data_IF_259302801579
#
_entry.id   IF_259302801579
#
_cell.length_a   1.000
_cell.length_b   1.000
_cell.length_c   1.000
_cell.angle_alpha   90.00
_cell.angle_beta   90.00
_cell.angle_gamma   90.00
#
_symmetry.space_group_name_H-M   'P 1'
#
loop_
_entity.id
_entity.type
_entity.pdbx_description
1 polymer ?
#
# COMPACT_ATOMS: atom_id res chain seq x y z
N UNK A 1 -14.85 8.40 -37.81
CA UNK A 1 -13.55 7.69 -37.02
C UNK A 1 -14.00 6.47 -36.86
N UNK A 2 -13.36 5.40 -37.47
CA UNK A 2 -13.72 3.97 -37.15
C UNK A 2 -14.23 3.41 -36.16
N UNK A 3 -15.03 2.53 -36.03
CA UNK A 3 -15.81 1.79 -34.55
C UNK A 3 -14.09 0.96 -33.81
N UNK A 4 -13.00 0.74 -35.04
CA UNK A 4 -12.01 0.55 -34.45
C UNK A 4 -10.84 1.64 -33.35
N UNK A 5 -10.87 2.70 -34.15
CA UNK A 5 -9.99 3.58 -33.61
C UNK A 5 -10.71 3.84 -32.03
N UNK A 6 -12.13 3.99 -32.41
CA UNK A 6 -12.66 5.14 -30.90
C UNK A 6 -12.61 3.30 -29.93
N UNK A 7 -12.80 2.39 -30.24
CA UNK A 7 -12.40 1.61 -28.95
C UNK A 7 -11.28 1.83 -28.34
N UNK A 8 -10.07 1.70 -29.78
CA UNK A 8 -8.51 2.11 -28.92
C UNK A 8 -8.84 3.29 -28.51
N UNK A 9 -9.25 4.38 -28.59
CA UNK A 9 -9.01 5.32 -28.08
C UNK A 9 -9.15 5.54 -26.18
N UNK A 10 -10.84 4.98 -26.19
CA UNK A 10 -11.29 4.83 -25.11
C UNK A 10 -10.64 3.57 -24.20
N UNK A 11 -10.01 3.18 -24.42
CA UNK A 11 -9.06 1.72 -24.04
C UNK A 11 -7.84 2.60 -23.24
N UNK A 12 -7.09 3.23 -24.24
CA UNK A 12 -5.36 4.12 -23.86
C UNK A 12 -6.31 5.05 -23.05
N UNK A 13 -7.33 5.80 -23.62
CA UNK A 13 -7.40 6.77 -22.27
C UNK A 13 -8.04 6.39 -20.85
N UNK A 14 -9.03 5.41 -20.99
CA UNK A 14 -8.96 4.92 -19.49
C UNK A 14 -7.67 4.54 -19.08
N UNK A 15 -6.94 3.95 -19.25
CA UNK A 15 -6.31 2.88 -18.70
C UNK A 15 -4.96 4.39 -18.56
N UNK A 16 -4.49 4.92 -19.27
CA UNK A 16 -3.64 6.02 -18.85
C UNK A 16 -4.59 7.24 -17.78
N UNK A 17 -5.58 7.64 -17.53
CA UNK A 17 -5.73 7.99 -16.49
C UNK A 17 -6.00 7.56 -15.22
N UNK A 18 -6.32 6.24 -15.14
CA UNK A 18 -6.60 5.27 -14.31
C UNK A 18 -4.90 5.24 -13.79
N UNK A 19 -3.97 4.75 -14.71
CA UNK A 19 -2.33 5.16 -13.77
C UNK A 19 -2.00 6.34 -13.45
N UNK A 20 -2.67 7.34 -14.02
CA UNK A 20 -1.73 8.05 -13.93
C UNK A 20 -2.48 8.76 -12.29
N UNK A 21 -3.77 8.57 -12.05
CA UNK A 21 -3.93 8.66 -10.42
C UNK A 21 -2.96 8.42 -9.62
N UNK A 22 -2.93 6.92 -10.07
CA UNK A 22 -1.70 6.55 -8.91
C UNK A 22 -0.32 6.80 -8.80
N UNK A 23 0.35 6.92 -10.11
CA UNK A 23 1.59 7.73 -10.42
C UNK A 23 1.86 8.78 -9.78
N UNK A 24 0.71 9.90 -9.70
CA UNK A 24 0.82 11.22 -9.41
C UNK A 24 -0.46 11.92 -8.21
N UNK A 25 -0.99 11.12 -7.00
CA UNK A 25 -2.35 11.08 -6.51
C UNK A 25 -2.25 12.50 -6.17
N UNK A 26 -1.67 13.42 -6.06
CA UNK A 26 -1.53 14.92 -5.35
C UNK A 26 -2.48 15.83 -6.37
N UNK A 27 -2.17 15.59 -7.40
CA UNK A 27 -2.44 16.39 -8.10
C UNK A 27 -3.65 15.36 -9.53
N UNK A 28 -3.16 14.43 -9.77
CA UNK A 28 -3.92 13.08 -10.62
C UNK A 28 -5.08 12.24 -10.15
N UNK A 29 -5.10 12.43 -8.50
CA UNK A 29 -6.14 11.60 -7.55
C UNK A 29 -7.32 11.75 -8.29
N UNK A 30 -7.75 12.80 -8.56
CA UNK A 30 -9.17 12.64 -9.19
C UNK A 30 -9.20 12.14 -10.40
N UNK A 31 -8.51 11.86 -11.12
CA UNK A 31 -9.02 11.12 -12.15
C UNK A 31 -9.59 9.44 -11.99
N UNK A 32 -9.62 9.16 -10.77
CA UNK A 32 -10.43 8.17 -10.32
C UNK A 32 -11.95 8.54 -10.36
N UNK A 33 -12.19 9.35 -10.73
CA UNK A 33 -13.73 9.90 -11.37
C UNK A 33 -13.85 9.41 -12.24
N UNK A 34 -12.92 10.10 -13.09
CA UNK A 34 -13.46 9.62 -14.68
C UNK A 34 -12.75 8.93 -15.60
N UNK A 35 -11.54 8.17 -15.12
CA UNK A 35 -11.11 6.84 -16.02
C UNK A 35 -12.16 6.08 -16.33
N UNK A 36 -13.10 5.60 -16.13
CA UNK A 36 -13.73 4.38 -16.49
C UNK A 36 -14.80 4.91 -16.99
N UNK A 37 -15.08 6.78 -17.85
CA UNK A 37 -16.04 7.64 -18.41
C UNK A 37 -16.09 6.96 -20.25
N UNK A 38 -14.55 7.08 -20.58
CA UNK A 38 -14.48 6.38 -21.90
C UNK A 38 -15.28 4.75 -22.20
N UNK A 39 -14.87 4.00 -21.17
CA UNK A 39 -15.60 2.83 -21.36
C UNK A 39 -17.02 2.66 -21.20
N UNK A 40 -17.16 3.31 -20.22
CA UNK A 40 -18.87 3.50 -20.06
C UNK A 40 -20.19 3.93 -21.29
N UNK A 41 -18.88 5.34 -21.76
CA UNK A 41 -19.35 5.70 -22.76
C UNK A 41 -19.75 5.04 -24.02
N UNK A 42 -18.35 4.36 -24.08
CA UNK A 42 -18.84 3.41 -25.77
C UNK A 42 -20.19 2.28 -25.13
N UNK A 43 -19.94 1.76 -24.28
CA UNK A 43 -21.05 0.86 -23.73
C UNK A 43 -22.66 1.30 -23.82
N UNK A 44 -22.68 2.87 -23.43
CA UNK A 44 -23.87 3.65 -23.40
C UNK A 44 -24.38 4.01 -24.60
N UNK A 45 -23.05 4.61 -25.50
CA UNK A 45 -23.60 4.80 -27.39
C UNK A 45 -24.02 3.71 -27.69
N UNK A 46 -23.66 2.19 -27.46
CA UNK A 46 -23.89 1.04 -28.54
C UNK A 46 -25.48 0.89 -28.31
N UNK A 47 -26.27 2.03 -27.57
CA UNK A 47 -27.82 2.04 -27.61
C UNK A 47 -28.71 2.98 -28.79
N UNK A 48 -27.58 3.47 -29.03
CA UNK A 48 -28.49 4.48 -30.17
C UNK A 48 -27.81 4.49 -31.35
N UNK A 49 -26.66 3.74 -31.68
CA UNK A 49 -26.07 3.52 -32.50
C UNK A 49 -25.63 2.08 -33.70
N UNK A 50 -26.27 1.76 -34.49
CA UNK A 50 -26.53 0.23 -34.89
C UNK A 50 -24.99 -0.38 -35.11
N UNK A 51 -23.97 0.79 -35.08
CA UNK A 51 -22.23 0.67 -34.66
C UNK A 51 -22.20 0.21 -33.21
N UNK A 52 -21.98 -1.18 -32.81
CA UNK A 52 -21.81 -1.43 -30.87
C UNK A 52 -20.47 -1.68 -31.06
N UNK A 53 -19.82 -0.61 -29.90
CA UNK A 53 -18.14 -1.46 -29.76
C UNK A 53 -18.28 -2.71 -28.86
N UNK A 54 -17.89 -3.94 -29.53
CA UNK A 54 -17.70 -4.86 -28.88
C UNK A 54 -15.89 -4.87 -28.15
N UNK A 55 -16.03 -4.74 -26.58
CA UNK A 55 -15.03 -5.43 -26.07
C UNK A 55 -14.65 -6.98 -26.03
N UNK A 56 -13.16 -7.39 -25.98
CA UNK A 56 -12.87 -8.47 -26.43
C UNK A 56 -11.55 -8.78 -25.35
N UNK A 57 -11.73 -10.05 -25.08
CA UNK A 57 -10.55 -10.13 -23.92
C UNK A 57 -8.86 -9.59 -24.18
N UNK A 58 -8.58 -9.30 -25.52
CA UNK A 58 -7.36 -8.60 -26.00
C UNK A 58 -7.36 -7.20 -25.54
N UNK A 59 -8.67 -6.92 -25.58
CA UNK A 59 -8.83 -5.46 -25.40
C UNK A 59 -8.53 -4.60 -23.92
N UNK A 60 -9.22 -5.70 -22.66
CA UNK A 60 -8.74 -6.08 -21.96
C UNK A 60 -7.59 -5.94 -21.23
N UNK A 61 -6.89 -7.00 -21.94
CA UNK A 61 -5.54 -7.14 -21.83
C UNK A 61 -4.88 -6.19 -22.04
N UNK A 62 -4.66 -5.56 -23.14
CA UNK A 62 -3.80 -4.03 -23.73
C UNK A 62 -4.25 -3.01 -22.43
N UNK A 63 -5.63 -2.84 -22.04
CA UNK A 63 -6.03 -2.26 -21.00
C UNK A 63 -5.17 -2.52 -19.72
N UNK A 64 -4.91 -3.66 -18.85
CA UNK A 64 -3.75 -4.32 -18.29
C UNK A 64 -2.62 -3.68 -18.40
N UNK A 65 -1.99 -4.14 -19.67
CA UNK A 65 -0.62 -4.24 -20.41
C UNK A 65 -0.31 -2.45 -20.03
N UNK A 66 -1.08 -1.70 -19.91
CA UNK A 66 -0.92 -0.13 -19.86
C UNK A 66 -0.96 -0.19 -18.34
N UNK A 67 -1.92 0.09 -17.77
CA UNK A 67 -2.12 0.14 -16.41
C UNK A 67 -1.42 -0.27 -15.47
N UNK A 68 -1.06 -1.64 -15.61
CA UNK A 68 -0.13 -2.25 -14.76
C UNK A 68 1.44 -2.02 -14.57
N UNK A 69 1.80 -1.89 -16.06
CA UNK A 69 2.83 -1.46 -16.90
C UNK A 69 2.91 -0.78 -15.70
N UNK A 70 2.65 0.65 -16.03
CA UNK A 70 2.93 1.79 -15.77
C UNK A 70 2.27 2.17 -14.34
N UNK A 71 2.09 1.54 -13.80
CA UNK A 71 1.34 1.21 -12.66
C UNK A 71 2.31 0.80 -10.91
N UNK A 72 2.72 -0.35 -11.83
CA UNK A 72 4.19 -1.03 -11.19
C UNK A 72 5.02 -0.91 -11.55
N UNK A 73 5.54 0.29 -12.41
CA UNK A 73 6.60 0.50 -12.60
C UNK A 73 7.67 0.59 -11.44
N UNK A 74 7.40 0.98 -10.40
CA UNK A 74 8.04 1.34 -8.90
C UNK A 74 8.50 0.34 -8.71
N UNK A 75 8.02 -1.22 -8.83
CA UNK A 75 8.19 -2.57 -8.38
C UNK A 75 9.72 -2.86 -9.26
N UNK A 76 9.95 -2.67 -10.75
CA UNK A 76 11.04 -2.91 -11.33
C UNK A 76 12.42 -2.93 -10.64
N UNK A 77 12.96 -1.53 -9.93
CA UNK A 77 13.77 -1.33 -9.10
C UNK A 77 13.80 -2.59 -8.43
N UNK A 78 13.33 -2.94 -7.53
CA UNK A 78 13.20 -3.95 -6.33
C UNK A 78 13.25 -5.28 -6.71
N UNK A 79 12.80 -5.87 -7.74
CA UNK A 79 12.92 -6.57 -8.71
C UNK A 79 14.13 -6.89 -9.02
N UNK A 80 14.86 -6.22 -9.46
CA UNK A 80 15.94 -5.95 -10.13
C UNK A 80 17.26 -6.46 -8.84
N UNK A 81 17.25 -5.15 -7.77
CA UNK A 81 18.00 -5.67 -6.97
C UNK A 81 17.95 -6.91 -5.69
N UNK A 82 17.15 -7.72 -5.70
CA UNK A 82 16.53 -8.80 -5.59
C UNK A 82 16.92 -10.32 -6.59
N UNK A 83 16.81 -9.84 -7.87
CA UNK A 83 17.06 -10.91 -8.71
C UNK A 83 18.54 -11.25 -9.24
N UNK A 84 19.07 -12.69 -9.32
CA UNK A 84 20.20 -13.16 -9.82
C UNK A 84 20.12 -12.77 -10.97
N UNK A 85 20.63 -11.28 -11.31
CA UNK A 85 20.90 -10.42 -12.74
C UNK A 85 19.58 -10.07 -13.24
N UNK A 86 19.89 -9.14 -14.11
CA UNK A 86 19.16 -8.06 -14.66
C UNK A 86 18.17 -8.46 -15.24
N UNK A 87 18.59 -9.19 -16.30
CA UNK A 87 17.45 -10.30 -16.84
C UNK A 87 16.44 -10.77 -16.49
N UNK A 88 16.89 -11.57 -15.64
CA UNK A 88 15.52 -12.34 -14.54
C UNK A 88 14.89 -11.20 -13.80
N UNK A 89 15.17 -10.35 -13.57
CA UNK A 89 14.44 -9.41 -13.24
C UNK A 89 13.91 -8.54 -13.82
N UNK A 90 13.57 -8.38 -14.81
CA UNK A 90 13.44 -7.93 -16.44
C UNK A 90 12.19 -8.12 -16.65
N UNK A 91 12.45 -9.90 -17.02
CA UNK A 91 11.87 -11.22 -17.46
C UNK A 91 10.26 -11.04 -16.39
N UNK A 92 10.85 -11.13 -14.89
CA UNK A 92 9.29 -11.48 -13.96
C UNK A 92 8.82 -10.41 -13.90
N UNK A 93 9.43 -8.88 -13.48
CA UNK A 93 8.55 -7.87 -13.76
C UNK A 93 7.25 -8.13 -14.86
N UNK A 94 8.22 -8.46 -16.48
CA UNK A 94 6.87 -8.36 -17.72
C UNK A 94 5.97 -9.67 -17.03
N UNK A 95 6.48 -10.49 -16.24
CA UNK A 95 5.35 -11.47 -16.18
C UNK A 95 4.27 -11.79 -15.27
N UNK A 96 4.84 -10.28 -14.31
CA UNK A 96 4.13 -10.03 -13.16
C UNK A 96 2.80 -9.36 -14.03
N UNK A 97 3.69 -8.13 -14.92
CA UNK A 97 2.57 -7.37 -15.32
C UNK A 97 1.33 -8.02 -16.68
N UNK A 98 2.12 -8.74 -17.37
CA UNK A 98 1.17 -10.23 -18.09
C UNK A 98 -0.05 -10.70 -17.29
N UNK A 99 0.53 -11.49 -15.96
CA UNK A 99 -0.47 -11.99 -15.04
C UNK A 99 -1.70 -11.32 -14.64
N UNK A 100 -1.80 -9.68 -14.30
CA UNK A 100 -2.20 -9.08 -14.25
C UNK A 100 -3.05 -8.29 -15.19
N UNK A 101 -2.71 -8.47 -16.17
CA UNK A 101 -3.53 -8.03 -17.44
C UNK A 101 -3.98 -9.12 -17.88
N UNK A 102 -4.11 -10.49 -17.73
CA UNK A 102 -4.64 -11.80 -18.13
C UNK A 102 -5.96 -11.64 -17.05
N UNK A 103 -5.65 -11.03 -16.47
CA UNK A 103 -7.68 -10.74 -15.45
C UNK A 103 -7.87 -9.58 -15.87
N UNK A 104 -7.33 -8.86 -16.12
CA UNK A 104 -7.77 -7.52 -16.97
C UNK A 104 -8.69 -7.86 -18.23
N UNK A 105 -8.51 -8.90 -18.97
CA UNK A 105 -8.81 -9.04 -20.37
C UNK A 105 -9.97 -10.59 -19.79
N UNK A 106 -9.75 -10.82 -18.65
CA UNK A 106 -10.98 -11.75 -18.11
C UNK A 106 -12.05 -10.73 -17.91
N UNK A 107 -11.62 -9.51 -17.20
CA UNK A 107 -12.87 -8.37 -16.94
C UNK A 107 -13.85 -8.07 -17.99
N UNK A 108 -12.74 -7.49 -19.10
CA UNK A 108 -13.45 -7.54 -20.23
C UNK A 108 -14.38 -8.61 -21.22
N UNK A 109 -13.85 -9.54 -21.17
CA UNK A 109 -14.83 -10.77 -22.08
C UNK A 109 -15.65 -11.37 -20.58
N UNK A 110 -15.79 -11.01 -19.61
CA UNK A 110 -16.75 -11.58 -18.87
C UNK A 110 -18.16 -10.67 -18.81
N UNK A 111 -17.44 -8.88 -18.53
CA UNK A 111 -18.71 -7.91 -19.09
C UNK A 111 -19.29 -7.72 -19.93
N UNK A 112 -18.66 -8.19 -21.12
CA UNK A 112 -19.07 -7.80 -22.37
C UNK A 112 -20.18 -9.40 -22.63
N UNK A 113 -19.67 -10.56 -22.47
CA UNK A 113 -20.44 -12.02 -22.49
C UNK A 113 -21.63 -12.07 -21.75
N UNK A 114 -21.85 -11.63 -20.23
CA UNK A 114 -22.71 -11.59 -19.55
C UNK A 114 -23.64 -10.10 -20.00
N UNK A 115 -22.91 -9.20 -20.34
CA UNK A 115 -23.91 -7.93 -20.88
C UNK A 115 -24.65 -7.90 -21.79
N UNK A 116 -24.36 -9.11 -23.20
CA UNK A 116 -25.15 -9.34 -24.12
C UNK A 116 -26.45 -10.03 -24.20
N UNK A 117 -26.65 -10.45 -23.05
CA UNK A 117 -28.00 -10.57 -22.54
C UNK A 117 -29.12 -9.88 -22.36
N UNK A 118 -28.67 -8.63 -21.85
CA UNK A 118 -29.91 -7.73 -21.83
C UNK A 118 -29.36 -6.74 -22.71
N UNK A 119 -30.50 -6.82 -23.43
CA UNK A 119 -31.60 -6.18 -24.48
C UNK A 119 -31.34 -4.63 -24.25
N UNK A 120 -31.58 -4.09 -22.83
CA UNK A 120 -31.55 -3.18 -22.63
C UNK A 120 -30.75 -2.06 -22.56
N UNK A 121 -30.15 -0.89 -22.97
CA UNK A 121 -28.60 -0.54 -22.35
C UNK A 121 -28.58 -0.19 -21.23
N UNK A 122 -29.15 0.27 -20.04
CA UNK A 122 -29.43 0.45 -18.43
C UNK A 122 -28.80 -0.89 -18.40
N UNK A 123 -29.48 -1.57 -18.50
CA UNK A 123 -29.31 -3.09 -17.99
C UNK A 123 -27.47 -3.65 -17.91
N UNK A 124 -27.50 -3.19 -19.70
CA UNK A 124 -25.60 -3.56 -20.27
C UNK A 124 -24.93 -2.76 -19.54
N UNK A 125 -24.85 -1.47 -19.46
CA UNK A 125 -24.00 -0.64 -18.50
C UNK A 125 -23.70 -1.01 -16.97
N UNK A 126 -25.28 -1.43 -15.92
CA UNK A 126 -24.94 -1.57 -14.91
C UNK A 126 -24.24 -3.43 -14.96
N UNK A 127 -24.21 -4.35 -15.14
CA UNK A 127 -23.87 -5.48 -15.62
C UNK A 127 -22.52 -4.80 -15.73
N UNK A 128 -22.16 -4.48 -16.30
CA UNK A 128 -20.45 -3.61 -16.90
C UNK A 128 -20.60 -3.04 -15.37
N UNK A 129 -21.62 -2.21 -14.51
CA UNK A 129 -20.44 -2.03 -12.89
C UNK A 129 -20.00 -3.01 -12.54
N UNK A 130 -21.42 -3.82 -12.54
CA UNK A 130 -21.31 -5.28 -11.34
C UNK A 130 -19.84 -5.97 -11.32
N UNK A 131 -19.52 -5.96 -12.85
CA UNK A 131 -18.19 -7.04 -13.53
C UNK A 131 -17.22 -6.35 -13.25
N UNK A 132 -17.09 -5.15 -12.88
CA UNK A 132 -16.42 -3.74 -12.67
C UNK A 132 -15.99 -4.11 -11.36
N UNK A 133 -16.58 -3.99 -10.31
CA UNK A 133 -16.69 -3.99 -8.80
C UNK A 133 -16.22 -5.08 -8.70
N UNK A 134 -16.36 -6.45 -8.98
CA UNK A 134 -16.07 -7.49 -8.44
C UNK A 134 -14.61 -7.85 -9.27
N UNK A 135 -14.64 -7.07 -10.80
CA UNK A 135 -12.63 -7.03 -10.73
C UNK A 135 -11.72 -6.44 -9.69
N UNK A 136 -12.33 -5.26 -9.77
CA UNK A 136 -11.60 -4.36 -8.60
C UNK A 136 -11.47 -5.36 -6.82
N UNK A 137 -12.47 -5.62 -6.76
CA UNK A 137 -12.49 -6.24 -5.55
C UNK A 137 -11.32 -7.54 -5.37
N UNK A 138 -11.35 -8.19 -6.84
CA UNK A 138 -10.55 -9.44 -6.46
C UNK A 138 -9.10 -8.77 -6.93
N UNK A 139 -8.32 -7.61 -7.81
CA UNK A 139 -7.76 -6.83 -7.45
C UNK A 139 -6.96 -6.39 -5.98
N UNK A 140 -8.08 -6.04 -5.23
CA UNK A 140 -7.76 -5.27 -4.06
C UNK A 140 -7.95 -7.27 -3.29
N UNK A 141 -8.09 -8.07 -3.10
CA UNK A 141 -8.38 -9.28 -2.03
C UNK A 141 -7.51 -10.89 -2.85
N UNK A 142 -7.32 -10.57 -3.99
CA UNK A 142 -7.67 -12.17 -3.96
C UNK A 142 -6.27 -12.22 -5.68
N UNK A 143 -5.94 -11.36 -6.21
CA UNK A 143 -4.80 -11.09 -7.13
C UNK A 143 -3.90 -11.78 -7.61
N UNK A 144 -3.42 -11.98 -5.93
CA UNK A 144 -2.26 -12.65 -5.95
C UNK A 144 -2.48 -14.10 -5.32
N UNK A 145 -3.73 -14.53 -5.34
CA UNK A 145 -3.77 -16.09 -4.62
C UNK A 145 -2.52 -16.86 -5.45
N UNK A 146 -2.13 -16.89 -6.55
CA UNK A 146 -1.27 -17.67 -6.90
C UNK A 146 0.07 -17.86 -6.06
N UNK A 147 0.54 -17.10 -5.37
CA UNK A 147 1.81 -16.86 -4.65
C UNK A 147 1.65 -17.38 -3.37
N UNK A 148 0.70 -18.58 -2.91
CA UNK A 148 0.83 -19.16 -1.80
C UNK A 148 -0.28 -18.85 -0.86
N UNK A 149 -1.12 -17.60 -0.90
CA UNK A 149 -2.13 -16.93 -0.17
C UNK A 149 -3.11 -15.99 -0.78
N UNK A 150 -4.45 -16.51 -0.48
CA UNK A 150 -5.25 -15.39 -0.62
C UNK A 150 -5.08 -14.26 -0.34
N UNK A 151 -4.80 -13.56 -1.23
CA UNK A 151 -4.10 -12.10 -1.13
C UNK A 151 -4.47 -11.07 -1.91
N UNK A 152 -4.93 -9.60 -2.29
CA UNK A 152 -4.42 -8.91 -3.76
C UNK A 152 -3.76 -7.96 -3.37
N UNK A 153 -3.48 -7.08 -4.31
CA UNK A 153 -2.84 -6.13 -4.23
C UNK A 153 -3.17 -4.73 -3.70
N UNK A 154 -2.71 -4.62 -2.74
CA UNK A 154 -3.41 -3.00 -2.23
C UNK A 154 -3.45 -1.84 -2.44
N UNK A 155 -2.49 -1.99 -3.38
CA UNK A 155 -1.94 -0.16 -4.35
C UNK A 155 -2.40 0.11 -5.04
N UNK A 156 -3.38 -1.10 -6.04
CA UNK A 156 -4.16 -0.78 -6.76
C UNK A 156 -5.58 -0.52 -6.31
N UNK A 157 -6.02 -0.13 -5.48
CA UNK A 157 -7.36 0.30 -4.33
C UNK A 157 -8.15 1.35 -5.24
N UNK A 158 -9.08 1.48 -6.19
CA UNK A 158 -10.00 2.51 -7.23
C UNK A 158 -9.70 3.77 -5.76
N UNK A 159 -10.17 3.84 -4.31
CA UNK A 159 -10.04 4.87 -3.59
C UNK A 159 -8.85 5.10 -2.67
N UNK A 160 -7.57 4.59 -3.12
CA UNK A 160 -6.29 4.62 -2.37
C UNK A 160 -5.67 6.21 -2.96
N UNK A 161 -5.99 6.71 -4.61
CA UNK A 161 -5.34 8.15 -5.02
C UNK A 161 -6.03 9.39 -3.98
N UNK A 162 -7.34 9.43 -3.65
CA UNK A 162 -8.27 10.26 -2.64
C UNK A 162 -7.80 10.54 -1.38
N UNK A 163 -6.89 9.55 -0.94
CA UNK A 163 -5.93 9.36 0.26
C UNK A 163 -4.95 10.52 0.39
N UNK A 164 -4.57 11.02 -0.98
CA UNK A 164 -3.90 12.22 -0.91
C UNK A 164 -4.49 13.82 -0.61
N UNK A 165 -5.82 13.78 -0.68
CA UNK A 165 -6.73 14.22 0.08
C UNK A 165 -7.90 14.37 0.78
N UNK A 166 -8.28 13.99 2.48
CA UNK A 166 -8.55 13.22 3.26
C UNK A 166 -10.31 13.81 2.64
N UNK A 167 -10.57 15.12 2.55
CA UNK A 167 -11.68 15.59 2.38
C UNK A 167 -12.78 14.16 1.55
N UNK A 168 -11.91 13.66 0.33
CA UNK A 168 -12.39 13.40 -0.53
C UNK A 168 -13.22 11.59 0.17
N UNK A 169 -12.22 11.30 0.86
CA UNK A 169 -12.90 10.00 2.00
C UNK A 169 -13.31 10.25 3.19
N UNK A 170 -14.09 11.62 3.63
CA UNK A 170 -14.84 11.86 5.00
C UNK A 170 -15.75 10.55 5.34
N UNK A 171 -16.38 10.06 4.14
CA UNK A 171 -17.67 9.23 4.22
C UNK A 171 -17.00 7.43 4.09
N UNK A 172 -15.70 7.44 4.09
CA UNK A 172 -15.04 6.01 3.81
C UNK A 172 -15.37 5.14 5.35
N UNK A 173 -15.03 5.65 6.64
CA UNK A 173 -15.24 5.20 7.96
C UNK A 173 -16.81 4.70 7.97
N UNK A 174 -17.79 5.22 7.72
CA UNK A 174 -19.69 5.26 7.85
C UNK A 174 -19.56 4.20 6.74
N UNK A 175 -19.75 4.22 5.38
CA UNK A 175 -19.93 3.44 4.30
C UNK A 175 -18.44 2.08 4.29
N UNK A 176 -17.62 2.17 4.62
CA UNK A 176 -16.71 1.14 4.15
C UNK A 176 -15.96 1.34 2.84
N UNK A 177 -14.92 0.68 2.36
CA UNK A 177 -14.31 0.45 1.02
C UNK A 177 -15.24 -0.15 0.15
N UNK A 178 -15.90 -1.02 0.13
CA UNK A 178 -16.58 -1.83 -0.95
C UNK A 178 -18.13 -0.95 -1.03
N UNK A 179 -18.67 -0.24 -0.46
CA UNK A 179 -19.54 0.40 -0.44
C UNK A 179 -19.33 1.88 -1.28
N UNK A 180 -18.31 2.40 -0.62
CA UNK A 180 -18.14 3.82 -1.46
C UNK A 180 -17.18 3.25 -2.96
N UNK A 181 -16.63 2.19 -2.91
CA UNK A 181 -16.06 2.03 -4.27
C UNK A 181 -17.64 2.03 -5.61
N UNK A 182 -18.65 1.63 -5.24
CA UNK A 182 -19.21 0.90 -5.46
C UNK A 182 -19.99 2.44 -6.27
N UNK A 183 -19.77 3.56 -5.60
CA UNK A 183 -20.19 4.99 -5.17
C UNK A 183 -19.43 5.63 -6.24
N UNK A 184 -18.41 5.32 -6.47
CA UNK A 184 -17.38 5.93 -7.01
C UNK A 184 -17.91 5.23 -8.61
N UNK A 185 -17.87 3.99 -8.61
CA UNK A 185 -18.04 3.64 -10.50
C UNK A 185 -19.59 4.11 -10.70
N UNK A 186 -20.46 4.39 -9.79
CA UNK A 186 -21.76 4.92 -10.07
C UNK A 186 -21.71 6.49 -11.05
N UNK A 187 -20.57 7.22 -10.59
CA UNK A 187 -20.48 8.85 -11.23
C UNK A 187 -19.61 8.07 -12.81
N UNK A 188 -18.66 7.37 -12.86
CA UNK A 188 -18.52 7.45 -14.52
C UNK A 188 -19.98 6.36 -15.15
N UNK A 189 -20.42 5.69 -14.49
CA UNK A 189 -22.07 5.40 -15.74
C UNK A 189 -23.16 6.29 -15.91
N UNK A 190 -23.04 7.58 -14.63
CA UNK A 190 -23.89 8.13 -14.99
C UNK A 190 -23.95 9.58 -15.45
N UNK A 191 -22.25 9.30 -15.73
CA UNK A 191 -21.46 11.09 -16.69
C UNK A 191 -21.98 10.58 -17.74
N UNK A 192 -21.47 8.99 -18.19
CA UNK A 192 -22.03 8.57 -19.39
C UNK A 192 -23.54 8.49 -20.19
N UNK A 193 -24.50 7.91 -19.18
CA UNK A 193 -25.36 7.91 -19.77
C UNK A 193 -26.42 9.70 -19.86
N UNK A 194 -25.81 10.55 -19.08
CA UNK A 194 -26.07 11.81 -19.25
C UNK A 194 -25.64 12.76 -20.72
N UNK A 195 -23.91 11.96 -20.60
CA UNK A 195 -23.34 12.33 -22.21
C UNK A 195 -24.27 12.01 -23.50
N UNK A 196 -25.14 10.89 -23.24
CA UNK A 196 -25.57 10.60 -24.19
C UNK A 196 -26.95 10.49 -24.43
N UNK A 197 -27.74 10.20 -23.09
CA UNK A 197 -29.43 10.59 -23.16
C UNK A 197 -29.78 12.44 -22.72
N UNK A 198 -28.81 13.20 -22.31
CA UNK A 198 -28.90 14.82 -22.22
C UNK A 198 -30.40 15.07 -21.24
N UNK A 199 -30.49 13.53 -20.34
CA UNK A 199 -31.84 13.81 -19.06
C UNK A 199 -31.45 14.36 -18.01
N UNK A 200 -32.21 15.44 -17.55
CA UNK A 200 -31.97 15.66 -15.83
C UNK A 200 -32.19 14.97 -15.33
N UNK A 201 -32.58 13.48 -15.25
CA UNK A 201 -32.48 12.49 -14.04
C UNK A 201 -31.19 12.23 -13.88
N UNK A 202 -30.17 11.93 -14.70
CA UNK A 202 -28.68 11.53 -14.70
C UNK A 202 -27.71 12.59 -14.12
N UNK A 203 -28.17 13.54 -14.62
CA UNK A 203 -27.70 14.69 -14.39
C UNK A 203 -27.36 14.49 -12.67
N UNK A 204 -29.07 14.63 -12.13
CA UNK A 204 -29.17 14.75 -11.06
C UNK A 204 -28.70 13.43 -9.87
N UNK A 205 -28.53 11.95 -10.76
CA UNK A 205 -27.81 11.28 -9.96
C UNK A 205 -26.25 11.79 -10.10
N UNK A 206 -26.12 12.14 -10.93
CA UNK A 206 -24.89 12.43 -10.97
C UNK A 206 -24.12 12.89 -9.58
N UNK A 207 -25.25 14.74 -9.44
CA UNK A 207 -24.73 15.13 -8.04
C UNK A 207 -25.01 14.57 -7.11
N UNK A 208 -26.07 13.65 -6.74
CA UNK A 208 -26.24 12.79 -5.66
C UNK A 208 -24.64 11.57 -5.37
N UNK A 209 -24.21 11.12 -6.88
CA UNK A 209 -23.33 10.18 -6.18
C UNK A 209 -22.02 11.18 -6.07
N UNK A 210 -21.63 12.29 -6.37
CA UNK A 210 -20.91 13.25 -5.84
C UNK A 210 -20.64 13.29 -4.54
N UNK A 211 -22.14 13.72 -4.20
CA UNK A 211 -21.94 14.24 -2.45
C UNK A 211 -21.03 13.17 -1.58
N UNK A 212 -20.80 11.96 -1.11
CA UNK A 212 -20.35 11.59 -0.29
C UNK A 212 -18.56 11.69 -0.51
N UNK A 213 -18.20 12.35 -1.54
CA UNK A 213 -17.24 12.80 -1.88
C UNK A 213 -16.63 14.41 -1.83
N UNK A 214 -17.94 14.99 -2.01
CA UNK A 214 -18.04 16.66 -1.69
C UNK A 214 -17.76 17.20 -0.32
N UNK A 215 -18.82 15.96 0.19
CA UNK A 215 -19.09 16.34 2.16
C UNK A 215 -18.43 16.55 2.68
N UNK A 216 -17.41 16.35 3.15
CA UNK A 216 -15.77 16.50 3.73
C UNK A 216 -15.22 17.63 3.60
N UNK A 217 -15.48 18.92 2.20
CA UNK A 217 -14.95 19.72 2.53
C UNK A 217 -15.80 20.90 2.77
N UNK A 218 -17.27 20.66 3.43
CA UNK A 218 -17.60 21.70 4.01
C UNK A 218 -17.97 21.18 5.62
N UNK A 219 -17.20 19.68 5.69
CA UNK A 219 -16.96 19.58 7.37
C UNK A 219 -15.51 19.23 7.37
N UNK A 220 -15.01 21.08 7.49
CA UNK A 220 -13.83 21.97 7.99
C UNK A 220 -12.99 20.95 8.88
N UNK A 221 -12.09 20.56 8.79
CA UNK A 221 -11.51 19.30 10.40
C UNK A 221 -10.38 20.25 10.21
N UNK A 222 -10.45 20.79 12.23
CA UNK A 222 -9.86 21.23 13.16
C UNK A 222 -8.41 20.62 12.65
N UNK A 223 -7.73 21.59 12.88
CA UNK A 223 -6.19 21.23 13.57
C UNK A 223 -5.63 19.96 14.09
N UNK A 224 -4.58 18.98 13.54
CA UNK A 224 -4.24 17.68 14.15
C UNK A 224 -4.20 18.20 15.82
N UNK A 225 -4.68 17.58 16.48
CA UNK A 225 -4.37 17.53 17.92
C UNK A 225 -2.91 16.19 18.45
N UNK A 226 -1.89 16.66 18.29
CA UNK A 226 -1.26 16.25 18.38
C UNK A 226 -0.77 15.51 20.24
N UNK A 227 -0.62 14.04 20.03
CA UNK A 227 -0.39 13.77 21.00
C UNK A 227 0.45 14.24 22.20
N UNK A 228 0.46 14.76 23.58
CA UNK A 228 1.57 15.57 24.13
C UNK A 228 2.95 14.60 24.11
N UNK A 229 2.81 12.69 24.40
CA UNK A 229 3.66 11.94 24.30
C UNK A 229 4.48 12.10 22.89
N UNK A 230 3.79 12.51 21.99
CA UNK A 230 5.06 12.66 20.19
C UNK A 230 6.07 13.61 20.54
N UNK A 231 6.21 14.50 21.57
CA UNK A 231 7.19 15.84 21.54
C UNK A 231 7.87 14.83 22.25
N UNK A 232 7.77 13.58 23.08
CA UNK A 232 9.15 12.74 23.60
C UNK A 232 10.11 11.45 22.43
N UNK A 233 8.93 11.14 21.40
CA UNK A 233 9.60 10.58 20.16
C UNK A 233 10.45 11.62 19.53
N UNK A 234 11.92 11.00 19.17
CA UNK A 234 12.76 11.31 18.27
C UNK A 234 13.11 10.21 16.94
N UNK A 235 13.48 10.53 16.10
CA UNK A 235 13.36 9.12 14.98
C UNK A 235 14.87 9.30 14.33
N UNK A 236 15.23 8.49 14.42
CA UNK A 236 16.42 8.34 13.90
C UNK A 236 16.82 7.11 12.89
N UNK A 237 17.35 7.71 11.47
CA UNK A 237 17.26 6.88 10.25
C UNK A 237 19.12 6.83 10.36
N UNK A 238 19.54 5.59 10.48
CA UNK A 238 20.73 5.35 10.34
C UNK A 238 21.01 5.23 8.51
N UNK A 239 21.81 6.07 8.28
CA UNK A 239 22.65 5.99 6.98
C UNK A 239 22.25 3.98 6.39
N UNK A 240 22.38 3.83 5.16
CA UNK A 240 21.69 2.29 4.74
C UNK A 240 23.29 2.09 5.26
N UNK A 241 23.09 1.26 6.27
CA UNK A 241 24.39 0.14 6.38
C UNK A 241 25.22 -0.45 5.71
N UNK A 242 26.13 0.17 4.45
CA UNK A 242 26.02 -1.37 3.72
C UNK A 242 27.33 -2.08 4.35
N UNK A 243 27.96 -1.87 5.62
CA UNK A 243 28.68 -3.44 6.18
C UNK A 243 27.85 -4.36 6.29
N UNK A 244 28.72 -5.44 5.99
CA UNK A 244 28.25 -6.67 5.77
C UNK A 244 28.79 -7.11 7.72
N UNK A 245 29.17 -6.40 8.34
CA UNK A 245 29.78 -6.78 9.86
C UNK A 245 28.90 -6.31 10.78
N UNK A 246 27.55 -6.72 11.61
CA UNK A 246 26.89 -6.83 12.71
C UNK A 246 27.69 -5.71 13.94
N UNK A 247 29.09 -5.31 13.86
CA UNK A 247 29.71 -4.83 15.13
C UNK A 247 29.45 -3.40 14.17
N UNK A 248 30.33 -2.81 13.04
CA UNK A 248 30.35 -1.80 12.25
C UNK A 248 28.55 -1.44 12.16
N UNK A 249 28.17 -1.87 12.04
CA UNK A 249 26.58 -1.35 11.92
C UNK A 249 26.12 -0.95 13.37
N UNK A 250 26.60 -1.89 14.27
CA UNK A 250 26.30 -1.40 15.96
C UNK A 250 26.70 0.49 16.12
N UNK A 251 28.15 0.15 15.97
CA UNK A 251 28.71 1.67 15.80
C UNK A 251 27.90 2.58 15.35
N UNK A 252 27.84 2.50 14.27
CA UNK A 252 27.15 3.40 12.80
C UNK A 252 25.74 3.97 13.92
N UNK A 253 25.10 3.15 14.58
CA UNK A 253 23.87 3.08 14.96
C UNK A 253 24.08 3.89 16.19
N UNK A 254 25.43 3.90 16.91
CA UNK A 254 25.60 4.10 18.05
C UNK A 254 25.84 5.47 18.22
N UNK A 255 26.28 6.30 16.88
CA UNK A 255 27.05 7.19 16.56
C UNK A 255 25.83 8.27 15.90
N UNK A 256 24.90 7.58 15.44
CA UNK A 256 23.59 8.45 14.71
C UNK A 256 23.27 8.57 16.09
N UNK A 257 22.57 8.13 16.79
CA UNK A 257 21.97 8.32 18.03
C UNK A 257 22.48 9.17 19.00
N UNK A 258 24.12 8.36 18.89
CA UNK A 258 24.48 10.35 20.38
C UNK A 258 24.52 11.60 19.66
N UNK A 259 24.54 11.35 18.49
CA UNK A 259 24.86 12.94 17.63
C UNK A 259 23.02 13.01 17.57
N UNK A 260 22.33 12.76 17.87
CA UNK A 260 20.72 12.89 17.53
C UNK A 260 20.12 13.51 18.69
N UNK A 261 20.98 12.44 20.24
CA UNK A 261 20.47 12.77 21.61
C UNK A 261 21.16 14.41 22.11
N UNK A 262 22.05 14.46 21.26
CA UNK A 262 23.10 15.27 21.87
C UNK A 262 22.18 16.92 21.04
N UNK A 263 21.71 16.99 20.45
CA UNK A 263 20.78 18.23 19.74
C UNK A 263 19.74 18.19 20.12
N UNK A 264 18.61 16.84 21.07
CA UNK A 264 17.52 16.35 21.18
C UNK A 264 17.42 15.92 22.44
N UNK A 265 17.74 16.86 23.91
CA UNK A 265 18.13 16.38 25.19
C UNK A 265 16.46 15.91 25.80
N UNK A 266 15.33 16.31 25.48
CA UNK A 266 13.88 16.17 25.52
C UNK A 266 13.34 14.90 24.92
N UNK A 267 13.82 14.19 24.42
CA UNK A 267 13.64 12.91 23.25
C UNK A 267 13.68 11.56 24.51
N UNK A 268 12.93 10.94 24.93
CA UNK A 268 12.76 9.40 25.54
C UNK A 268 12.89 8.31 24.95
N UNK A 269 12.16 8.32 23.14
CA UNK A 269 11.73 7.37 22.45
C UNK A 269 12.60 7.74 21.73
N UNK A 270 13.59 6.71 21.21
CA UNK A 270 14.56 6.82 20.04
C UNK A 270 13.64 5.83 19.05
N UNK A 271 13.00 5.95 17.98
CA UNK A 271 12.46 5.27 17.06
C UNK A 271 13.34 5.01 15.65
N UNK A 272 13.51 3.96 14.90
CA UNK A 272 14.19 3.34 13.57
C UNK A 272 12.76 2.68 12.82
N UNK A 273 13.53 2.96 11.30
CA UNK A 273 12.64 1.84 10.53
C UNK A 273 13.34 0.71 10.82
N UNK A 274 12.28 -0.28 9.77
CA UNK A 274 12.71 -1.78 9.49
C UNK A 274 13.64 -1.69 9.40
N UNK A 275 14.26 -3.18 9.63
CA UNK A 275 15.82 -3.41 9.07
C UNK A 275 17.05 -2.47 9.66
N UNK A 276 16.83 -1.37 10.39
CA UNK A 276 17.63 -0.85 10.74
C UNK A 276 19.18 -1.08 11.11
N UNK A 277 18.65 -2.79 11.76
CA UNK A 277 20.47 -3.49 12.13
C UNK A 277 19.65 -4.47 11.29
N UNK A 278 20.16 -5.05 10.28
CA UNK A 278 19.89 -5.85 9.42
C UNK A 278 20.70 -7.82 9.58
N UNK A 279 20.79 -7.82 11.08
CA UNK A 279 21.21 -8.65 11.99
C UNK A 279 20.06 -9.82 12.72
N UNK A 280 20.78 -10.78 13.09
CA UNK A 280 20.22 -11.30 14.25
C UNK A 280 20.72 -10.62 15.77
N UNK A 281 20.03 -9.78 16.14
CA UNK A 281 20.05 -9.14 17.49
C UNK A 281 20.36 -9.96 18.44
N UNK A 282 19.50 -11.09 18.87
CA UNK A 282 19.43 -12.14 19.73
C UNK A 282 20.73 -12.56 19.57
N UNK A 283 21.60 -12.88 18.37
CA UNK A 283 23.12 -12.88 18.53
C UNK A 283 24.02 -11.83 19.19
N UNK A 284 23.83 -11.13 18.57
CA UNK A 284 24.84 -9.97 18.99
C UNK A 284 24.69 -8.88 20.50
N UNK A 285 24.54 -9.70 21.64
CA UNK A 285 24.38 -8.72 23.12
C UNK A 285 25.00 -7.43 22.83
N UNK A 286 26.13 -7.63 22.51
CA UNK A 286 27.19 -6.59 22.42
C UNK A 286 26.73 -5.02 21.31
N UNK A 287 25.96 -5.32 20.52
CA UNK A 287 25.00 -4.14 19.78
C UNK A 287 24.29 -3.49 20.94
N UNK A 288 23.71 -4.09 21.70
CA UNK A 288 22.45 -4.24 22.92
C UNK A 288 23.44 -3.43 23.76
N UNK A 289 24.74 -3.69 24.02
CA UNK A 289 25.05 -3.50 25.12
C UNK A 289 25.87 -1.97 24.91
N UNK A 290 26.78 -1.62 23.71
CA UNK A 290 27.23 -0.61 22.65
C UNK A 290 25.93 0.87 23.18
N UNK A 291 24.75 0.24 22.57
CA UNK A 291 23.77 1.73 22.51
C UNK A 291 23.17 2.01 23.74
N UNK A 292 23.15 0.65 24.58
CA UNK A 292 23.04 1.35 25.94
C UNK A 292 23.57 2.05 26.92
N UNK A 293 24.94 1.37 27.07
CA UNK A 293 26.20 2.61 27.84
C UNK A 293 26.14 3.90 26.90
N UNK A 294 26.22 4.00 26.00
CA UNK A 294 26.27 4.97 25.37
C UNK A 294 25.28 6.01 25.21
N UNK A 295 23.93 5.20 24.62
CA UNK A 295 22.88 6.45 24.58
C UNK A 295 21.22 6.30 25.47
N UNK A 296 21.40 4.93 26.07
CA UNK A 296 19.73 4.30 26.70
C UNK A 296 20.27 4.73 28.46
N UNK A 297 20.91 5.34 29.19
CA UNK A 297 21.40 5.56 30.18
C UNK A 297 20.39 6.38 31.45
N UNK A 298 19.09 7.22 30.68
CA UNK A 298 18.50 8.48 31.10
C UNK A 298 17.18 7.60 30.90
N UNK A 299 16.93 6.40 31.08
CA UNK A 299 15.10 6.04 30.56
C UNK A 299 14.83 6.14 29.09
N UNK A 300 15.93 6.46 28.45
CA UNK A 300 15.80 6.51 26.80
C UNK A 300 15.36 4.70 26.66
N UNK A 301 14.73 4.74 25.51
CA UNK A 301 13.89 4.00 25.12
C UNK A 301 14.52 3.76 23.20
N UNK A 302 14.45 2.60 23.21
CA UNK A 302 14.63 2.09 21.43
C UNK A 302 14.13 1.35 20.87
N UNK A 303 13.35 1.62 19.65
CA UNK A 303 12.37 0.57 19.17
C UNK A 303 13.18 0.57 17.61
N UNK A 304 13.36 -0.26 17.11
CA UNK A 304 13.95 -0.54 16.32
C UNK A 304 13.28 -1.51 15.52
N UNK A 305 13.53 -2.22 13.93
CA UNK A 305 13.50 -3.10 13.32
C UNK A 305 14.78 -3.57 12.85
N UNK A 306 15.05 -5.24 13.43
CA UNK A 306 15.85 -6.00 13.38
C UNK A 306 15.64 -7.37 12.76
N UNK A 307 16.43 -8.40 12.68
CA UNK A 307 16.30 -9.40 12.64
C UNK A 307 16.34 -10.61 14.07
N UNK A 308 15.32 -11.90 14.45
CA UNK A 308 15.78 -12.46 15.83
C UNK A 308 16.24 -13.87 14.87
N UNK A 309 17.26 -14.64 15.50
CA UNK A 309 17.15 -16.21 15.30
C UNK A 309 16.73 -16.85 16.20
N UNK A 310 16.12 -18.07 15.58
CA UNK A 310 15.56 -19.05 16.79
C UNK A 310 15.79 -20.53 16.46
N UNK A 311 16.85 -21.31 16.64
CA UNK A 311 17.78 -22.22 15.72
C UNK A 311 17.38 -21.99 14.58
N UNK A 312 16.98 -22.62 13.75
CA UNK A 312 17.29 -22.87 12.41
C UNK A 312 16.10 -21.80 11.91
N UNK A 313 15.45 -21.10 12.37
CA UNK A 313 14.01 -19.96 11.95
C UNK A 313 15.21 -18.49 11.99
N UNK A 314 14.57 -17.78 10.84
CA UNK A 314 14.86 -16.02 10.96
C UNK A 314 13.57 -15.35 11.08
N UNK A 315 13.40 -14.66 11.68
CA UNK A 315 12.42 -13.78 11.83
C UNK A 315 12.51 -12.15 11.39
N UNK A 316 11.92 -11.24 10.78
CA UNK A 316 11.47 -10.22 10.66
C UNK A 316 11.37 -9.88 11.99
N UNK A 317 11.80 -8.42 12.33
CA UNK A 317 11.03 -8.37 14.10
C UNK A 317 11.44 -6.92 14.85
N UNK A 318 10.17 -6.13 15.43
CA UNK A 318 10.35 -5.07 16.33
C UNK A 318 11.41 -5.61 17.54
N UNK A 319 11.40 -4.41 17.75
CA UNK A 319 12.33 -4.26 19.54
C UNK A 319 11.85 -2.95 19.87
N UNK A 320 11.84 -3.47 21.42
CA UNK A 320 11.93 -2.97 22.19
C UNK A 320 13.04 -2.62 23.87
N UNK A 321 14.05 -1.69 23.48
CA UNK A 321 15.18 -1.76 24.04
C UNK A 321 15.17 -1.06 25.39
N UNK A 322 15.43 -0.69 26.65
CA UNK A 322 15.90 -0.13 27.64
C UNK A 322 16.37 -0.79 28.78
N UNK A 323 17.35 0.07 29.00
CA UNK A 323 18.44 -0.21 30.43
C UNK A 323 19.00 -1.80 30.39
N UNK A 324 20.17 -1.42 28.86
CA UNK A 324 20.32 -2.70 28.40
C UNK A 324 19.70 -4.06 28.25
N UNK A 325 18.58 -3.90 28.36
CA UNK A 325 17.22 -5.36 27.88
C UNK A 325 16.69 -4.48 26.91
N UNK A 326 16.14 -6.38 26.12
CA UNK A 326 15.35 -6.54 25.18
C UNK A 326 13.90 -6.75 26.25
N UNK A 327 12.94 -5.47 26.43
CA UNK A 327 11.72 -5.45 27.33
C UNK A 327 10.68 -6.08 26.55
N UNK A 328 10.68 -5.51 25.10
CA UNK A 328 9.51 -6.38 24.39
C UNK A 328 10.10 -6.50 23.10
N UNK A 329 9.56 -7.78 22.62
CA UNK A 329 9.73 -8.02 20.77
C UNK A 329 8.62 -8.30 20.44
N UNK A 330 8.71 -8.15 18.90
CA UNK A 330 7.01 -9.06 18.11
C UNK A 330 7.98 -8.93 16.68
N UNK A 331 7.78 -10.54 16.41
CA UNK A 331 7.84 -11.13 15.05
C UNK A 331 6.78 -10.73 13.87
N UNK A 332 7.02 -10.37 13.13
CA UNK A 332 6.78 -10.09 11.75
C UNK A 332 5.56 -11.48 10.92
N UNK A 333 4.26 -10.85 10.91
CA UNK A 333 3.42 -12.50 10.82
C UNK A 333 3.18 -12.54 9.40
N UNK A 334 3.32 -11.05 8.40
CA UNK A 334 3.28 -10.94 6.91
C UNK A 334 4.26 -10.92 6.60
N UNK A 335 4.78 -12.15 5.56
CA UNK A 335 5.72 -11.86 4.66
C UNK A 335 5.70 -11.70 3.22
N UNK A 336 6.32 -11.38 2.20
CA UNK A 336 5.96 -10.46 0.68
C UNK A 336 7.00 -11.62 0.25
N UNK A 337 5.74 -12.07 -1.07
CA UNK A 337 6.37 -13.38 -1.82
C UNK A 337 7.62 -12.76 -2.71
N UNK A 338 8.98 -13.60 -2.94
CA UNK A 338 10.12 -13.38 -3.85
C UNK A 338 10.72 -12.87 -3.10
N UNK A 339 10.53 -12.07 -2.37
CA UNK A 339 11.39 -10.88 -1.49
C UNK A 339 11.83 -11.12 -0.12
N UNK A 340 10.93 -12.09 0.51
CA UNK A 340 11.36 -12.75 2.17
C UNK A 340 11.70 -13.90 1.51
N UNK A 341 10.59 -14.60 1.03
CA UNK A 341 10.68 -16.16 1.02
C UNK A 341 9.88 -16.48 -0.59
N UNK A 342 10.11 -17.70 -0.86
CA UNK A 342 9.72 -18.11 -2.11
C UNK A 342 7.96 -19.13 -1.78
N UNK A 343 6.96 -18.87 -2.46
CA UNK A 343 6.01 -19.17 -2.25
C UNK A 343 5.63 -20.40 -2.90
N UNK A 344 5.18 -21.45 -2.03
CA UNK A 344 4.22 -22.81 -2.98
C UNK A 344 4.18 -22.61 -4.34
N UNK A 345 4.26 -23.46 -5.18
CA UNK A 345 5.02 -24.65 -5.14
C UNK A 345 6.47 -24.63 -5.42
N UNK A 346 6.81 -23.44 -5.02
CA UNK A 346 8.30 -22.87 -5.52
C UNK A 346 9.06 -22.92 -4.75
N UNK A 347 9.06 -22.75 -3.57
CA UNK A 347 9.30 -23.12 -2.65
C UNK A 347 10.95 -24.33 -2.35
N UNK A 348 10.90 -25.38 -2.72
CA UNK A 348 11.86 -26.10 -3.08
C UNK A 348 12.81 -26.03 -4.53
N UNK A 349 12.24 -25.46 -5.32
CA UNK A 349 13.00 -24.90 -6.26
C UNK A 349 14.50 -24.07 -5.96
N UNK A 350 15.44 -25.27 -6.42
CA UNK A 350 17.06 -24.24 -6.08
C UNK A 350 16.79 -23.30 -7.38
N UNK A 351 16.71 -23.29 -8.25
CA UNK A 351 16.98 -22.41 -9.35
C UNK A 351 16.07 -21.19 -9.05
N UNK A 352 14.89 -21.40 -8.60
CA UNK A 352 14.21 -19.79 -7.89
C UNK A 352 14.64 -19.70 -6.75
N UNK A 353 15.23 -20.33 -5.89
CA UNK A 353 15.97 -19.72 -4.61
C UNK A 353 17.01 -18.99 -5.14
N UNK A 354 17.57 -19.49 -5.91
CA UNK A 354 18.62 -18.68 -6.68
C UNK A 354 18.51 -17.38 -7.10
N UNK A 355 17.45 -17.59 -8.08
CA UNK A 355 17.04 -16.40 -8.97
C UNK A 355 16.42 -15.49 -8.31
N UNK A 356 15.36 -15.17 -7.10
CA UNK A 356 14.54 -14.30 -6.85
C UNK A 356 15.31 -14.13 -5.22
N UNK A 357 15.96 -14.86 -4.77
CA UNK A 357 16.43 -14.88 -3.42
C UNK A 357 18.29 -14.55 -3.15
N UNK A 358 18.68 -15.15 -4.01
CA UNK A 358 20.19 -14.20 -4.29
C UNK A 358 21.03 -14.63 -3.09
N UNK A 359 21.20 -15.87 -2.63
CA UNK A 359 22.08 -16.10 -1.40
C UNK A 359 21.38 -15.73 0.57
N UNK A 360 20.07 -14.74 0.04
CA UNK A 360 19.46 -13.97 1.24
C UNK A 360 18.61 -15.27 2.00
N UNK A 361 18.74 -15.52 3.36
CA UNK A 361 18.04 -16.74 4.05
C UNK A 361 16.49 -15.82 3.74
N UNK A 362 15.41 -17.10 3.55
CA UNK A 362 14.16 -16.78 4.06
C UNK A 362 13.79 -16.61 5.07
N UNK A 363 12.95 -15.59 5.52
CA UNK A 363 11.82 -15.16 6.76
C UNK A 363 11.43 -16.11 7.42
N UNK A 364 10.80 -16.51 8.35
CA UNK A 364 9.45 -17.62 8.91
C UNK A 364 8.64 -16.42 9.62
N UNK A 365 7.50 -17.27 9.32
CA UNK A 365 6.36 -16.14 9.73
C UNK A 365 6.09 -16.38 11.42
N UNK A 366 5.54 -15.42 12.17
CA UNK A 366 5.25 -15.00 13.54
C UNK A 366 3.60 -16.30 13.32
N UNK A 367 3.26 -17.15 13.96
CA UNK A 367 1.90 -17.40 14.92
C UNK A 367 1.82 -16.98 15.74
N UNK A 368 2.11 -16.47 16.61
CA UNK A 368 2.03 -15.37 18.12
C UNK A 368 1.37 -14.61 17.65
N UNK A 369 -0.10 -14.25 19.01
CA UNK A 369 -1.00 -13.23 18.54
C UNK A 369 -0.07 -11.59 18.97
N UNK A 370 -0.55 -10.46 18.03
CA UNK A 370 0.27 -9.26 18.23
C UNK A 370 -0.36 -8.99 19.74
N UNK A 371 0.84 -8.40 20.23
CA UNK A 371 0.06 -7.99 21.54
C UNK A 371 0.46 -6.45 21.36
N UNK A 372 -0.18 -5.64 22.25
CA UNK A 372 0.26 -4.42 22.55
C UNK A 372 1.63 -4.34 23.26
N UNK A 373 1.72 -2.78 23.68
CA UNK A 373 3.50 -2.95 24.23
C UNK A 373 3.79 -1.49 24.59
N UNK A 374 4.19 -1.20 25.63
CA UNK A 374 4.00 0.06 26.47
C UNK A 374 5.64 0.48 26.74
N UNK A 375 6.14 1.40 25.70
CA UNK A 375 7.34 1.60 25.78
C UNK A 375 7.65 2.50 26.93
N UNK A 376 6.52 3.62 27.66
CA UNK A 376 6.25 4.45 28.12
C UNK A 376 5.47 4.75 29.08
N UNK A 377 5.37 4.72 30.64
CA UNK A 377 3.85 4.75 31.47
C UNK A 377 2.67 5.09 30.05
N UNK A 378 1.75 5.09 30.26
CA UNK A 378 0.03 5.25 29.07
C UNK A 378 0.68 5.44 27.99
N UNK A 379 0.93 5.05 27.70
CA UNK A 379 1.41 4.93 25.91
C UNK A 379 1.59 3.48 25.64
N UNK A 380 0.20 3.22 25.09
CA UNK A 380 0.44 1.60 24.59
C UNK A 380 0.36 1.46 23.38
N UNK A 381 1.17 0.86 22.60
CA UNK A 381 1.03 0.79 20.80
C UNK A 381 0.90 -1.12 20.51
N UNK A 382 0.38 -0.99 19.00
CA UNK A 382 0.40 -1.78 18.40
C UNK A 382 1.61 -1.85 17.57
N UNK A 383 2.29 -3.07 17.18
CA UNK A 383 3.76 -3.37 16.71
C UNK A 383 3.29 -3.29 15.20
N UNK A 384 3.33 -2.56 13.69
CA UNK A 384 3.40 -3.58 12.37
C UNK A 384 4.90 -3.17 12.02
N UNK A 385 4.91 -4.13 11.02
CA UNK A 385 6.13 -4.28 9.96
C UNK A 385 5.70 -4.51 8.65
N UNK A 386 5.86 -3.35 8.07
CA UNK A 386 5.45 -3.08 6.71
C UNK A 386 4.87 -3.65 6.01
N UNK A 387 4.81 -5.06 4.90
CA UNK A 387 3.64 -5.73 4.69
C UNK A 387 2.31 -5.68 5.37
N UNK A 388 2.78 -5.72 6.70
CA UNK A 388 1.61 -6.31 8.00
C UNK A 388 0.51 -5.08 7.61
N UNK A 389 1.35 -3.89 7.81
CA UNK A 389 0.02 -2.29 7.71
C UNK A 389 -1.02 -2.89 6.35
N UNK A 390 -0.22 -3.35 5.16
CA UNK A 390 -0.62 -3.16 3.70
C UNK A 390 -1.23 -3.93 3.40
N UNK A 391 -1.37 -5.07 3.90
CA UNK A 391 -2.13 -6.62 3.54
C UNK A 391 -2.97 -7.16 4.65
N UNK A 392 -3.17 -6.33 5.51
CA UNK A 392 -4.24 -6.89 6.46
C UNK A 392 -5.76 -5.89 6.05
N UNK A 393 -6.01 -6.91 6.21
CA UNK A 393 -7.49 -6.72 5.47
C UNK A 393 -8.76 -6.50 6.31
N UNK A 394 -8.62 -6.53 7.71
CA UNK A 394 -8.98 -5.82 9.19
C UNK A 394 -8.53 -5.34 10.02
N UNK A 395 -8.67 -4.64 10.61
CA UNK A 395 -8.54 -3.91 12.19
C UNK A 395 -8.56 -4.81 12.95
N UNK A 396 -7.34 -5.52 13.65
CA UNK A 396 -7.46 -5.53 15.14
C UNK A 396 -8.69 -5.28 15.69
N UNK A 397 -8.74 -6.21 17.01
CA UNK A 397 -10.17 -5.56 17.87
C UNK A 397 -9.24 -4.98 19.20
N UNK A 398 -8.77 -3.67 18.37
CA UNK A 398 -7.95 -3.17 19.44
C UNK A 398 -7.81 -1.68 19.24
N UNK A 399 -8.09 -0.28 20.11
CA UNK A 399 -8.28 0.81 19.91
C UNK A 399 -6.72 1.77 19.99
N UNK A 400 -5.78 1.17 20.20
CA UNK A 400 -4.17 1.54 20.72
C UNK A 400 -3.62 1.97 19.10
N UNK A 401 -3.07 3.17 19.71
CA UNK A 401 -1.92 3.66 18.34
C UNK A 401 -1.24 2.42 17.42
N UNK A 402 -1.48 2.13 16.47
CA UNK A 402 -0.56 1.54 14.95
C UNK A 402 1.45 2.29 15.20
N UNK A 403 1.98 1.51 15.86
CA UNK A 403 3.67 2.05 15.13
C UNK A 403 3.76 1.01 14.27
N UNK A 404 4.25 1.61 13.06
CA UNK A 404 4.86 0.68 11.52
C UNK A 404 5.80 1.22 11.21
N UNK A 405 6.34 0.22 11.35
CA UNK A 405 7.82 0.63 10.87
C UNK A 405 8.48 0.05 9.22
N UNK A 406 8.85 0.64 8.44
CA UNK A 406 8.92 0.29 6.86
C UNK A 406 9.92 0.69 6.42
N UNK A 407 10.69 -0.14 5.87
CA UNK A 407 11.79 -0.25 4.51
C UNK A 407 11.25 0.14 3.33
N UNK A 408 10.92 1.11 2.66
CA UNK A 408 10.74 2.04 1.51
C UNK A 408 11.78 2.12 1.12
N UNK A 409 13.25 2.24 1.05
CA UNK A 409 14.29 2.50 0.94
C UNK A 409 14.21 1.16 -0.56
N UNK A 410 14.09 0.58 -0.69
CA UNK A 410 13.73 -0.49 -1.50
C UNK A 410 13.44 -0.34 -3.11
N UNK A 411 12.22 0.79 -2.95
CA UNK A 411 11.64 1.50 -3.96
C UNK A 411 12.15 2.45 -4.36
N UNK A 412 12.82 2.41 -5.70
CA UNK A 412 13.52 3.74 -6.12
C UNK A 412 12.45 5.06 -6.49
N UNK A 413 11.65 4.73 -7.23
CA UNK A 413 10.28 5.66 -7.49
C UNK A 413 9.77 5.67 -6.59
N UNK A 414 9.16 7.60 -6.79
CA UNK A 414 8.87 8.25 -5.97
C UNK A 414 6.97 7.67 -5.72
N UNK A 415 6.84 7.27 -6.39
CA UNK A 415 5.23 6.96 -6.55
C UNK A 415 4.93 5.81 -5.74
N UNK A 416 6.17 5.30 -6.17
CA UNK A 416 5.61 4.05 -4.98
C UNK A 416 5.47 3.60 -3.52
N UNK A 417 6.78 4.81 -3.14
CA UNK A 417 6.57 5.16 -1.74
C UNK A 417 5.46 6.38 -1.16
N UNK A 418 5.09 7.36 -1.94
CA UNK A 418 4.05 8.06 -2.08
C UNK A 418 2.70 6.53 -1.85
N UNK A 419 2.57 5.83 -2.90
CA UNK A 419 1.17 5.01 -2.35
C UNK A 419 1.64 3.93 -1.03
N UNK A 420 2.77 3.55 -0.62
CA UNK A 420 2.92 2.90 0.84
C UNK A 420 2.16 3.68 1.91
N UNK A 421 2.60 5.14 1.65
CA UNK A 421 2.33 6.32 2.24
C UNK A 421 0.90 6.65 2.52
N UNK A 422 0.19 6.41 1.31
CA UNK A 422 -1.19 6.40 1.24
C UNK A 422 -1.96 5.50 1.62
N UNK A 423 -1.73 4.21 1.54
CA UNK A 423 -2.16 3.22 2.12
C UNK A 423 -2.14 3.22 3.33
N UNK A 424 -1.37 3.71 4.29
CA UNK A 424 -1.01 4.06 5.25
C UNK A 424 -2.02 5.12 6.19
N UNK A 425 -2.53 6.10 5.39
CA UNK A 425 -3.28 7.56 5.24
C UNK A 425 -4.25 6.49 5.20
N UNK A 426 -5.21 6.01 4.21
CA UNK A 426 -6.00 4.92 3.59
C UNK A 426 -6.82 3.89 5.15
N UNK A 427 -5.58 3.45 5.77
CA UNK A 427 -6.20 2.90 6.95
C UNK A 427 -6.48 3.35 8.30
N UNK A 428 -5.67 4.55 8.21
CA UNK A 428 -5.66 5.14 9.50
C UNK A 428 -7.30 5.95 9.46
N UNK A 429 -7.66 6.51 8.50
CA UNK A 429 -9.28 6.91 8.19
C UNK A 429 -10.39 5.68 8.74
N UNK A 430 -9.94 4.58 7.76
CA UNK A 430 -10.81 3.47 7.58
C UNK A 430 -10.73 2.60 8.38
N UNK A 431 -9.88 2.65 9.70
CA UNK A 431 -10.27 1.96 11.21
C UNK A 431 -10.49 3.06 12.21
N UNK A 432 -10.20 4.05 11.62
CA UNK A 432 -10.39 4.90 13.26
C UNK A 432 -9.09 4.79 14.31
N UNK A 433 -8.07 5.30 13.37
CA UNK A 433 -7.15 4.60 14.40
C UNK A 433 -5.86 5.00 14.05
N UNK A 434 -5.06 6.10 15.22
CA UNK A 434 -3.93 6.36 14.50
C UNK A 434 -2.55 5.35 14.35
N UNK A 435 -1.68 5.74 13.65
CA UNK A 435 -0.33 5.11 12.60
C UNK A 435 0.58 6.33 13.15
N UNK A 436 1.57 6.07 14.07
CA UNK A 436 3.08 6.23 13.89
C UNK A 436 3.51 5.76 12.52
N UNK A 437 3.63 6.41 11.41
CA UNK A 437 4.19 5.72 10.43
C UNK A 437 5.96 6.04 10.35
N UNK A 438 6.69 5.01 10.50
CA UNK A 438 8.31 5.37 10.64
C UNK A 438 8.94 4.64 9.29
N UNK A 439 9.05 5.29 8.29
CA UNK A 439 9.65 4.95 7.07
C UNK A 439 11.70 5.66 6.73
N UNK A 440 12.16 5.20 5.85
CA UNK A 440 13.28 5.50 5.80
C UNK A 440 13.09 7.15 4.86
N UNK A 441 12.24 6.75 4.14
CA UNK A 441 11.99 7.79 3.13
C UNK A 441 10.82 9.47 3.95
N UNK A 442 10.42 9.09 4.97
CA UNK A 442 8.88 9.31 5.42
C UNK A 442 8.99 9.25 7.22
N UNK A 443 8.53 10.23 7.77
CA UNK A 443 8.10 10.03 9.14
C UNK A 443 7.10 10.61 9.50
N UNK A 444 5.92 10.23 9.61
CA UNK A 444 4.95 11.26 10.53
C UNK A 444 4.20 10.22 10.80
N UNK A 445 3.00 11.00 12.35
CA UNK A 445 1.77 11.01 13.11
C UNK A 445 0.90 10.43 12.08
N UNK A 446 -0.27 9.98 11.42
CA UNK A 446 -1.25 9.86 10.67
C UNK A 446 -2.49 9.68 11.56
N UNK A 447 -3.32 10.23 12.10
CA UNK A 447 -4.48 10.16 12.73
C UNK A 447 -5.74 9.68 12.05
N UNK A 448 -6.81 9.50 12.70
CA UNK A 448 -7.97 8.65 12.57
C UNK A 448 -8.87 9.37 11.35
N UNK A 449 -8.34 10.64 11.19
CA UNK A 449 -9.08 11.28 9.94
C UNK A 449 -8.22 11.47 8.43
N UNK A 450 -6.86 10.80 8.91
CA UNK A 450 -5.79 10.98 7.54
C UNK A 450 -4.98 12.52 7.63
N UNK A 451 -4.99 12.82 8.64
CA UNK A 451 -4.11 14.11 8.91
C UNK A 451 -2.79 13.61 9.16
N UNK A 452 -1.84 14.45 8.98
CA UNK A 452 -0.32 14.03 9.32
C UNK A 452 0.55 15.04 9.54
N UNK A 453 1.16 14.70 10.73
CA UNK A 453 2.10 15.36 11.54
C UNK A 453 3.57 14.81 11.10
N UNK A 454 4.52 15.59 10.69
CA UNK A 454 5.71 15.72 10.25
C UNK A 454 6.63 15.57 11.49
N UNK A 455 7.21 14.60 11.68
CA UNK A 455 8.55 14.34 12.90
C UNK A 455 9.76 14.32 12.59
N UNK A 456 9.72 14.67 11.15
CA UNK A 456 11.32 14.96 10.57
C UNK A 456 11.59 16.07 10.79
N UNK A 457 10.68 17.40 11.28
CA UNK A 457 10.88 18.81 11.25
C UNK A 457 11.37 18.79 12.69
N UNK A 458 11.10 18.04 13.92
CA UNK A 458 11.58 17.56 15.58
C UNK A 458 13.13 17.02 15.41
#
# INVERSE_FOLDING_TARGET
MSINIFRFCSIMSSALLGACAFLQPAYCGWFVFIYLIPLFYSIATSSVATNCVHYRFIDGFLWGCIFFGLHMHGLLRVILDHAQGKEAGVLSWILLIIYCSFYSGIWFWLAEKLSSFFVKPISRILCWLLITFCFFYFVEHGILWIFGRFEGYPFAVPLLPLAAHPSWLFCLPFFGSSCLTIVLFLIPVFFSLYLVHKSIFYQVSLFFTLLPFLIGWFWHEEKMKVPNWLHKVGVVVPTLVSSNNPFECAQEITYCLMNYCERNHNVRILIMPESSYPFALNEHPEAVGMWAQNVLFDDKILLLGSHRRSGKKLFNTFYCIKKRRIIFSYDKKHTIPFIEYLPQPWNNSKFLQSLFLNKKEQFNVSQKPRTPFSPIKKVTMLPYICSELFFAKNKENNQEPIVCIVNDSWFSACSMRTLLYLVACYKALAWQQDILYVAQSKICLINKKSLSYDLSSL
#
